data_IF_287976614799
#
_entry.id   IF_287976614799
#
_cell.length_a   1.000
_cell.length_b   1.000
_cell.length_c   1.000
_cell.angle_alpha   90.00
_cell.angle_beta   90.00
_cell.angle_gamma   90.00
#
_symmetry.space_group_name_H-M   'P 1'
#
loop_
_entity.id
_entity.type
_entity.pdbx_description
1 polymer ?
#
# COMPACT_ATOMS: atom_id res chain seq x y z
N UNK A 1 -27.58 -13.34 3.57
CA UNK A 1 -26.66 -12.55 2.96
C UNK A 1 -25.47 -12.45 3.34
N UNK A 2 -24.20 -13.00 2.61
CA UNK A 2 -23.24 -13.47 3.13
C UNK A 2 -22.25 -12.48 3.47
N UNK A 3 -21.75 -12.18 4.52
CA UNK A 3 -20.92 -11.56 4.88
C UNK A 3 -19.62 -11.39 4.10
N UNK A 4 -19.13 -11.21 3.50
CA UNK A 4 -17.86 -11.16 2.47
C UNK A 4 -16.79 -10.51 3.29
N UNK A 5 -15.89 -11.36 3.96
CA UNK A 5 -15.23 -10.98 4.64
C UNK A 5 -13.90 -10.79 4.11
N UNK A 6 -14.08 -8.84 3.78
CA UNK A 6 -13.10 -8.26 3.22
C UNK A 6 -11.17 -8.47 3.66
N UNK A 7 -10.81 -9.03 2.44
CA UNK A 7 -9.19 -8.89 2.38
C UNK A 7 -8.60 -7.96 3.86
N UNK A 8 -7.91 -7.94 4.24
CA UNK A 8 -6.99 -7.25 5.11
C UNK A 8 -5.86 -6.30 4.36
N UNK A 9 -5.72 -5.17 4.90
CA UNK A 9 -4.89 -4.43 4.47
C UNK A 9 -3.03 -4.88 4.68
N UNK A 10 -2.45 -5.38 3.89
CA UNK A 10 -0.97 -5.82 4.61
C UNK A 10 0.10 -4.87 5.25
N UNK A 11 -0.34 -3.28 5.99
CA UNK A 11 0.08 -3.10 6.80
C UNK A 11 -0.20 -2.98 8.07
N UNK A 12 0.39 -3.26 8.86
CA UNK A 12 0.11 -3.36 10.40
C UNK A 12 -0.25 -1.94 10.97
N UNK A 13 -1.71 -2.56 11.93
CA UNK A 13 -2.32 -1.06 12.36
C UNK A 13 -3.25 0.25 11.46
N UNK A 14 -2.76 -0.38 10.24
CA UNK A 14 -3.59 0.27 8.85
C UNK A 14 -5.20 0.67 9.54
N UNK A 15 -6.02 1.85 9.49
CA UNK A 15 -6.91 2.16 10.14
C UNK A 15 -8.20 3.03 9.10
N UNK A 16 -7.34 2.81 7.54
CA UNK A 16 -7.80 3.13 6.58
C UNK A 16 -9.17 2.18 6.01
N UNK A 17 -10.45 3.20 5.74
CA UNK A 17 -11.02 2.03 4.58
C UNK A 17 -10.74 1.70 3.33
N UNK A 18 -10.78 0.08 3.35
CA UNK A 18 -10.44 -0.64 2.08
C UNK A 18 -11.44 0.16 1.23
N UNK A 19 -10.53 0.33 0.42
CA UNK A 19 -11.70 0.63 -0.79
C UNK A 19 -11.68 -0.04 -2.18
N UNK A 20 -10.44 -1.14 -2.69
CA UNK A 20 -9.98 -1.56 -3.47
C UNK A 20 -9.62 -3.24 -2.82
N UNK A 21 -9.93 -4.50 -3.84
CA UNK A 21 -9.28 -5.49 -3.65
C UNK A 21 -8.56 -5.41 -4.33
N UNK A 22 -6.62 -6.68 -4.21
CA UNK A 22 -5.79 -6.56 -5.25
C UNK A 22 -5.67 -8.11 -5.10
N UNK A 23 -5.50 -8.60 -6.31
CA UNK A 23 -5.73 -10.30 -6.33
C UNK A 23 -3.89 -10.23 -7.31
N UNK A 24 -2.79 -11.14 -6.12
CA UNK A 24 -1.69 -11.59 -6.82
C UNK A 24 -2.15 -12.93 -7.85
N UNK A 25 -0.71 -12.94 -9.00
CA UNK A 25 -0.85 -14.09 -9.83
C UNK A 25 -0.72 -15.79 -9.50
N UNK A 26 -0.74 -15.97 -7.72
CA UNK A 26 -0.82 -16.80 -7.00
C UNK A 26 -1.94 -17.22 -5.85
N UNK A 27 -2.65 -16.34 -6.90
CA UNK A 27 -4.31 -16.19 -6.06
C UNK A 27 -4.29 -15.54 -4.82
N UNK A 28 -3.06 -14.41 -3.69
CA UNK A 28 -3.36 -14.15 -2.59
C UNK A 28 -4.34 -12.66 -3.19
N UNK A 29 -5.17 -12.12 -1.97
CA UNK A 29 -5.84 -11.15 -2.00
C UNK A 29 -5.53 -10.17 -0.67
N UNK A 30 -5.16 -8.60 -1.25
CA UNK A 30 -5.14 -7.76 -0.24
C UNK A 30 -6.24 -6.75 0.01
N UNK A 31 -6.39 -6.17 0.94
CA UNK A 31 -7.20 -4.79 0.93
C UNK A 31 -5.88 -3.48 0.46
N UNK A 32 -6.67 -3.07 0.37
CA UNK A 32 -5.77 -1.71 -0.37
C UNK A 32 -6.23 -0.15 -0.51
N UNK A 33 -5.74 1.05 -0.47
CA UNK A 33 -6.52 2.11 -0.65
C UNK A 33 -5.89 3.19 -1.80
N UNK A 34 -6.85 3.08 -2.98
CA UNK A 34 -6.93 3.95 -4.08
C UNK A 34 -5.92 4.98 -3.92
N UNK A 35 -6.29 5.94 -2.78
CA UNK A 35 -5.13 7.16 -2.69
C UNK A 35 -3.86 6.96 -2.68
N UNK A 36 -3.43 5.74 -2.05
CA UNK A 36 -1.89 5.09 -1.85
C UNK A 36 -1.44 4.78 -2.96
N UNK A 37 -2.23 4.64 -3.75
CA UNK A 37 -1.71 3.30 -5.12
C UNK A 37 -1.32 4.53 -6.03
N UNK A 38 -2.45 5.90 -6.23
CA UNK A 38 -2.32 6.89 -6.82
C UNK A 38 -0.73 7.55 -6.57
N UNK A 39 -0.49 7.30 -5.24
CA UNK A 39 0.36 8.27 -4.99
C UNK A 39 1.24 7.89 -5.27
N UNK A 40 1.62 6.63 -5.43
CA UNK A 40 3.03 5.82 -5.61
C UNK A 40 3.47 4.94 -7.06
N UNK A 41 1.70 4.99 -7.61
CA UNK A 41 2.13 4.31 -9.06
C UNK A 41 1.78 4.89 -10.06
N UNK A 42 1.92 5.52 -10.78
CA UNK A 42 0.99 5.94 -12.40
C UNK A 42 0.31 4.48 -13.31
N UNK A 43 0.36 3.47 -12.54
CA UNK A 43 -0.24 2.58 -13.22
C UNK A 43 -2.02 2.27 -12.56
N UNK A 44 -2.29 3.06 -11.38
CA UNK A 44 -3.26 3.29 -10.96
C UNK A 44 -4.15 4.53 -11.49
N UNK A 45 -4.55 4.66 -12.70
CA UNK A 45 -5.19 6.18 -12.96
C UNK A 45 -5.81 6.67 -11.61
N UNK A 46 -6.14 7.72 -11.65
CA UNK A 46 -6.64 8.57 -11.13
C UNK A 46 -7.89 8.14 -10.73
N UNK A 47 -8.48 7.98 -9.14
CA UNK A 47 -10.23 7.36 -8.53
C UNK A 47 -10.72 8.69 -9.69
N UNK A 48 -11.56 8.07 -9.88
CA UNK A 48 -12.91 8.38 -10.73
C UNK A 48 -13.15 8.39 -12.46
N UNK A 49 -12.54 7.33 -12.64
CA UNK A 49 -12.94 6.77 -14.56
C UNK A 49 -13.46 5.03 -13.92
N UNK A 50 -13.16 4.08 -13.15
CA UNK A 50 -12.93 3.13 -12.65
C UNK A 50 -14.14 2.91 -11.63
N UNK A 51 -15.35 2.59 -12.36
CA UNK A 51 -16.30 1.64 -11.51
C UNK A 51 -15.63 1.01 -10.55
N UNK A 52 -16.27 0.93 -9.71
CA UNK A 52 -15.74 -0.03 -8.58
C UNK A 52 -16.76 -1.55 -9.27
N UNK A 53 -15.89 -2.16 -10.43
CA UNK A 53 -16.68 -3.11 -10.90
C UNK A 53 -16.45 -4.67 -9.71
N UNK A 54 -17.55 -5.25 -10.21
CA UNK A 54 -17.12 -6.53 -9.07
C UNK A 54 -15.54 -7.61 -9.51
N UNK A 55 -15.24 -6.88 -10.02
CA UNK A 55 -13.82 -8.05 -11.00
C UNK A 55 -12.77 -7.00 -10.07
N UNK A 56 -12.35 -8.56 -9.57
CA UNK A 56 -10.85 -8.29 -8.75
C UNK A 56 -9.72 -7.74 -9.67
N UNK A 57 -8.63 -6.90 -9.53
CA UNK A 57 -7.73 -6.60 -10.41
C UNK A 57 -7.02 -7.85 -10.41
N UNK A 58 -6.33 -8.27 -10.95
CA UNK A 58 -5.61 -9.57 -10.94
C UNK A 58 -4.19 -8.90 -11.41
N UNK A 59 -3.49 -8.67 -10.47
CA UNK A 59 -1.85 -8.80 -11.02
C UNK A 59 -0.25 -9.39 -11.13
N UNK A 60 0.24 -9.57 -12.35
CA UNK A 60 1.48 -10.28 -12.26
C UNK A 60 2.08 -10.55 -11.07
N UNK A 61 2.12 -9.78 -10.34
CA UNK A 61 3.53 -9.99 -8.81
C UNK A 61 2.56 -10.80 -8.29
N UNK A 62 3.47 -12.01 -7.89
CA UNK A 62 3.15 -12.98 -6.56
C UNK A 62 2.78 -11.83 -5.42
N UNK A 63 2.20 -12.55 -4.78
CA UNK A 63 1.47 -12.00 -2.90
C UNK A 63 2.44 -11.64 -2.47
N UNK A 64 3.57 -12.14 -2.14
CA UNK A 64 4.92 -11.71 -1.67
C UNK A 64 5.23 -10.29 -2.25
N UNK A 65 5.59 -9.91 -3.19
CA UNK A 65 6.00 -8.96 -3.97
C UNK A 65 4.69 -7.63 -3.64
N UNK A 66 3.38 -8.23 -4.03
CA UNK A 66 2.45 -7.35 -3.80
C UNK A 66 2.53 -6.86 -2.58
N UNK A 67 2.51 -7.52 -1.49
CA UNK A 67 2.19 -7.06 -0.15
C UNK A 67 4.07 -6.39 0.25
N UNK A 68 4.78 -6.35 -0.67
CA UNK A 68 5.84 -5.45 -0.30
C UNK A 68 5.45 -4.35 -0.98
N UNK A 69 5.20 -4.10 -2.03
CA UNK A 69 5.03 -3.17 -2.56
C UNK A 69 3.99 -2.36 -1.91
N UNK A 70 2.40 -3.04 -1.40
CA UNK A 70 1.37 -2.19 -0.79
C UNK A 70 2.25 -1.66 0.80
N UNK A 71 3.13 -2.13 1.87
CA UNK A 71 4.00 -1.84 2.44
C UNK A 71 4.62 -0.50 1.97
N UNK A 72 5.39 -0.39 1.20
CA UNK A 72 6.33 0.55 1.06
C UNK A 72 4.95 1.54 0.41
N UNK A 73 4.19 1.70 -0.51
CA UNK A 73 3.70 2.59 -0.46
C UNK A 73 2.37 3.67 1.07
N UNK A 74 3.17 3.45 2.00
CA UNK A 74 2.92 3.50 3.25
C UNK A 74 3.72 4.70 3.69
N UNK A 75 3.58 5.57 2.97
CA UNK A 75 4.89 7.11 3.33
C UNK A 75 4.61 7.46 4.48
N UNK A 76 3.47 7.52 5.22
CA UNK A 76 3.26 8.09 6.85
C UNK A 76 3.46 7.08 8.04
N UNK A 77 3.55 5.35 7.51
CA UNK A 77 3.74 4.61 9.02
C UNK A 77 4.89 5.26 9.61
N UNK A 78 5.62 5.89 10.76
CA UNK A 78 6.56 5.22 11.27
C UNK A 78 6.70 4.06 11.10
N UNK A 79 7.96 3.42 10.15
CA UNK A 79 8.62 2.11 9.95
C UNK A 79 8.82 2.04 12.12
N UNK A 80 8.96 1.17 12.37
CA UNK A 80 10.00 1.05 13.71
C UNK A 80 11.03 1.55 13.60
N UNK A 81 11.48 2.02 12.21
CA UNK A 81 13.02 2.14 12.17
C UNK A 81 13.16 3.87 11.90
N UNK A 82 12.15 4.43 11.94
CA UNK A 82 11.54 6.10 12.09
C UNK A 82 12.34 6.39 13.18
N UNK A 83 13.23 5.87 13.78
CA UNK A 83 14.40 6.40 14.68
C UNK A 83 15.80 6.50 13.89
N UNK A 84 16.11 7.33 12.56
CA UNK A 84 16.75 7.31 12.45
C UNK A 84 17.72 8.11 13.10
N UNK A 85 18.56 7.22 14.34
CA UNK A 85 19.71 7.53 14.85
C UNK A 85 19.75 9.18 14.52
N UNK A 86 20.31 10.06 15.49
CA UNK A 86 20.70 11.91 15.13
C UNK A 86 21.68 11.93 14.65
N UNK A 87 22.70 11.23 14.11
CA UNK A 87 23.94 11.21 13.92
C UNK A 87 24.68 11.97 12.18
N UNK A 88 23.61 12.40 12.03
CA UNK A 88 24.26 12.81 10.95
C UNK A 88 23.57 13.96 10.89
N UNK A 89 23.91 14.72 11.89
CA UNK A 89 24.29 16.63 11.71
C UNK A 89 26.07 16.52 11.38
N UNK A 90 25.83 16.70 9.74
CA UNK A 90 27.11 17.02 9.87
C UNK A 90 28.03 18.39 10.52
N UNK A 91 29.34 18.27 10.97
CA UNK A 91 29.95 19.43 12.24
C UNK A 91 29.81 20.51 10.99
N UNK A 92 29.24 21.93 11.65
CA UNK A 92 29.35 22.86 10.74
C UNK A 92 30.76 23.13 11.08
N UNK A 93 31.87 22.80 9.59
CA UNK A 93 32.88 23.34 9.65
C UNK A 93 32.95 25.34 9.53
N UNK A 94 33.21 25.31 10.90
CA UNK A 94 33.68 27.17 10.91
C UNK A 94 34.66 27.32 9.89
N UNK A 95 34.66 28.66 9.12
CA UNK A 95 35.47 29.09 8.03
C UNK A 95 34.96 30.43 8.40
#
# INVERSE_FOLDING_TARGET
MSSQNLPRCPVDGCTLPIDIVLQSSDGAQFGAHTKNLEKFSEGFSQCGSVEITSEIPELAETGTVLKLMLRFMYSSYPTKYSTMHPRLRRPRRNI
#
